data_IF_795625570350
#
_entry.id   IF_795625570350
#
_cell.length_a   1.000
_cell.length_b   1.000
_cell.length_c   1.000
_cell.angle_alpha   90.00
_cell.angle_beta   90.00
_cell.angle_gamma   90.00
#
_symmetry.space_group_name_H-M   'P 1'
#
loop_
_entity.id
_entity.type
_entity.pdbx_description
1 polymer ?
#
# COMPACT_ATOMS: atom_id res chain seq x y z
N UNK A 1 23.17 -42.96 -16.50
CA UNK A 1 22.54 -43.70 -17.03
C UNK A 1 21.78 -42.98 -17.74
N UNK A 2 22.02 -42.81 -19.06
CA UNK A 2 21.40 -41.58 -20.16
C UNK A 2 20.05 -42.54 -21.09
N UNK A 3 19.30 -41.47 -21.01
CA UNK A 3 18.25 -41.64 -21.94
C UNK A 3 17.67 -40.29 -22.70
N UNK A 4 18.02 -39.75 -24.02
CA UNK A 4 17.73 -38.92 -25.13
C UNK A 4 16.78 -39.30 -25.48
N UNK A 5 16.15 -38.67 -25.51
CA UNK A 5 14.30 -38.55 -26.69
C UNK A 5 14.10 -37.62 -27.60
N UNK A 6 14.16 -37.72 -28.97
CA UNK A 6 14.42 -36.67 -29.56
C UNK A 6 12.78 -37.10 -30.50
N UNK A 7 12.21 -35.96 -30.47
CA UNK A 7 11.08 -36.76 -31.68
C UNK A 7 10.71 -35.41 -32.30
N UNK A 8 10.79 -34.54 -33.60
CA UNK A 8 10.29 -35.43 -35.09
C UNK A 8 9.23 -34.47 -35.46
N UNK A 9 9.39 -33.34 -36.10
CA UNK A 9 9.14 -31.69 -36.99
C UNK A 9 8.41 -33.17 -38.11
N UNK A 10 7.27 -32.53 -38.37
CA UNK A 10 6.49 -33.25 -39.32
C UNK A 10 6.02 -32.36 -40.62
N UNK A 11 6.58 -31.73 -41.48
CA UNK A 11 6.43 -30.28 -42.64
C UNK A 11 4.86 -31.45 -43.13
N UNK A 12 3.44 -30.74 -43.51
CA UNK A 12 3.03 -31.53 -44.75
C UNK A 12 2.38 -30.62 -45.75
N UNK A 13 2.96 -30.82 -46.79
CA UNK A 13 2.98 -29.81 -47.89
C UNK A 13 1.58 -30.63 -48.63
N UNK A 14 1.09 -29.02 -48.73
CA UNK A 14 -0.69 -29.29 -49.67
C UNK A 14 -0.37 -28.57 -50.98
N UNK A 15 -0.73 -29.45 -52.25
CA UNK A 15 -0.35 -28.92 -53.49
C UNK A 15 -1.54 -27.85 -53.84
N UNK A 16 -0.99 -26.96 -54.86
CA UNK A 16 -1.65 -26.74 -55.72
C UNK A 16 -2.46 -27.20 -57.39
N UNK A 17 -3.58 -27.27 -56.98
CA UNK A 17 -4.29 -27.63 -58.53
C UNK A 17 -4.50 -26.16 -59.33
N UNK A 18 -4.59 -26.51 -60.28
CA UNK A 18 -4.68 -25.02 -61.74
C UNK A 18 -5.91 -25.70 -62.36
N UNK A 19 -7.06 -24.68 -61.86
CA UNK A 19 -7.91 -24.94 -62.92
C UNK A 19 -8.28 -23.53 -63.77
N UNK A 20 -8.06 -23.84 -64.87
CA UNK A 20 -8.17 -22.42 -66.03
C UNK A 20 -9.43 -22.12 -65.89
N UNK A 21 -10.06 -20.99 -66.22
CA UNK A 21 -11.48 -20.68 -66.60
C UNK A 21 -11.45 -19.04 -67.81
N UNK A 22 -12.19 -19.10 -68.60
CA UNK A 22 -12.02 -18.31 -69.62
C UNK A 22 -12.25 -16.87 -69.26
N UNK A 23 -12.22 -15.44 -70.07
CA UNK A 23 -12.51 -14.77 -69.83
C UNK A 23 -14.05 -14.34 -70.00
N UNK A 24 -15.19 -13.72 -68.65
CA UNK A 24 -15.84 -13.22 -69.07
C UNK A 24 -15.62 -11.73 -69.01
N UNK A 25 -16.28 -10.92 -69.94
CA UNK A 25 -16.20 -9.81 -70.08
C UNK A 25 -17.05 -8.75 -69.23
N UNK A 26 -16.59 -8.59 -68.37
CA UNK A 26 -17.63 -7.86 -67.68
C UNK A 26 -17.60 -6.35 -68.06
N UNK A 27 -18.78 -5.93 -68.09
CA UNK A 27 -19.27 -4.68 -68.13
C UNK A 27 -19.09 -3.67 -66.82
N UNK A 28 -17.96 -2.51 -67.21
CA UNK A 28 -17.78 -1.53 -66.10
C UNK A 28 -18.90 -1.27 -64.82
N UNK A 29 -19.21 -1.86 -63.69
CA UNK A 29 -20.08 -1.27 -63.13
C UNK A 29 -19.80 0.15 -63.14
N UNK A 30 -20.52 1.16 -62.50
CA UNK A 30 -20.10 2.89 -61.49
C UNK A 30 -19.28 2.08 -60.15
N UNK A 31 -18.28 2.55 -60.00
CA UNK A 31 -17.72 2.66 -58.83
C UNK A 31 -18.42 3.94 -58.12
N UNK A 32 -19.05 3.82 -57.08
CA UNK A 32 -19.57 4.78 -56.51
C UNK A 32 -17.76 4.94 -55.52
N UNK A 33 -17.81 6.53 -55.51
CA UNK A 33 -17.03 7.33 -54.31
C UNK A 33 -16.85 6.43 -53.08
N UNK A 34 -15.80 6.03 -52.55
CA UNK A 34 -15.84 5.95 -51.11
C UNK A 34 -16.73 7.02 -50.19
N UNK A 35 -17.64 6.21 -49.30
CA UNK A 35 -18.26 7.66 -48.27
C UNK A 35 -16.94 7.42 -47.19
N UNK A 36 -16.51 8.88 -47.45
CA UNK A 36 -15.50 9.34 -45.85
C UNK A 36 -15.90 8.82 -44.82
N UNK A 37 -15.31 7.70 -44.19
CA UNK A 37 -15.40 7.39 -42.81
C UNK A 37 -15.22 8.61 -41.62
N UNK A 38 -16.26 8.86 -40.89
CA UNK A 38 -16.07 9.98 -40.33
C UNK A 38 -14.93 9.84 -39.55
N UNK A 39 -13.64 10.82 -39.14
CA UNK A 39 -12.67 10.68 -38.23
C UNK A 39 -13.22 10.60 -36.58
N UNK A 40 -13.07 9.45 -36.38
CA UNK A 40 -13.23 9.51 -34.76
C UNK A 40 -13.51 10.37 -33.60
N UNK A 41 -13.97 11.96 -33.38
CA UNK A 41 -13.61 12.64 -32.43
C UNK A 41 -13.24 12.13 -31.50
N UNK A 42 -11.53 12.45 -30.87
CA UNK A 42 -10.56 12.41 -29.89
C UNK A 42 -11.43 12.62 -28.90
N UNK A 43 -11.84 11.46 -27.44
CA UNK A 43 -12.48 11.34 -26.42
C UNK A 43 -11.50 12.51 -25.58
N UNK A 44 -12.50 13.47 -24.54
CA UNK A 44 -11.45 14.25 -23.47
C UNK A 44 -10.63 13.83 -23.23
N UNK A 45 -9.13 13.81 -22.87
CA UNK A 45 -8.97 13.27 -21.60
C UNK A 45 -9.07 13.90 -20.25
N UNK A 46 -9.36 12.62 -19.50
CA UNK A 46 -9.80 12.45 -18.00
C UNK A 46 -8.88 14.00 -17.36
N UNK A 47 -9.57 14.42 -17.00
CA UNK A 47 -8.68 15.80 -16.33
C UNK A 47 -8.69 14.88 -14.72
N UNK A 48 -7.61 15.09 -14.26
CA UNK A 48 -6.61 14.19 -13.50
C UNK A 48 -7.62 14.69 -11.92
N UNK A 49 -7.79 14.09 -11.30
CA UNK A 49 -8.68 14.36 -9.90
C UNK A 49 -7.47 14.99 -9.25
N UNK A 50 -8.05 15.71 -8.24
CA UNK A 50 -6.82 16.92 -7.46
C UNK A 50 -6.53 15.92 -6.05
N UNK A 51 -5.37 15.23 -5.80
CA UNK A 51 -5.35 14.01 -4.65
C UNK A 51 -5.90 14.95 -3.49
N UNK A 52 -6.56 14.41 -2.35
CA UNK A 52 -6.51 14.80 -0.91
C UNK A 52 -6.03 14.02 0.05
N UNK A 53 -5.47 14.98 0.69
CA UNK A 53 -5.00 14.16 2.21
C UNK A 53 -5.74 13.86 3.50
N UNK A 54 -5.70 13.11 3.81
CA UNK A 54 -6.38 12.65 5.05
C UNK A 54 -5.81 12.83 5.60
N UNK A 55 -6.41 13.23 7.18
CA UNK A 55 -6.12 13.72 8.23
C UNK A 55 -6.76 13.17 9.15
N UNK A 56 -6.55 13.11 10.43
CA UNK A 56 -7.57 12.53 11.82
C UNK A 56 -6.71 13.18 13.08
N UNK A 57 -7.98 13.97 13.60
CA UNK A 57 -8.12 14.15 15.12
C UNK A 57 -8.82 13.40 15.73
N UNK A 58 -7.94 13.40 17.14
CA UNK A 58 -8.70 12.14 18.13
C UNK A 58 -9.36 13.19 19.02
N UNK A 59 -10.52 13.15 19.52
CA UNK A 59 -10.90 13.78 20.44
C UNK A 59 -11.07 12.79 21.50
N UNK A 60 -10.59 12.78 22.60
CA UNK A 60 -11.17 11.31 23.48
C UNK A 60 -11.53 10.05 22.67
N UNK A 61 -12.44 9.41 22.91
CA UNK A 61 -12.42 8.30 22.41
C UNK A 61 -13.19 8.54 20.77
N UNK A 62 -13.42 9.32 20.46
CA UNK A 62 -13.84 9.88 18.88
C UNK A 62 -12.76 10.06 17.83
N UNK A 63 -12.91 9.30 16.81
CA UNK A 63 -11.59 10.30 15.90
C UNK A 63 -12.58 10.94 14.60
N UNK A 64 -12.17 12.04 14.25
CA UNK A 64 -12.49 12.78 13.17
C UNK A 64 -11.47 12.50 11.68
N UNK A 65 -12.30 12.48 10.92
CA UNK A 65 -11.09 12.24 9.84
C UNK A 65 -11.86 13.69 8.58
N UNK A 66 -10.26 14.07 8.34
CA UNK A 66 -11.01 15.10 7.52
C UNK A 66 -9.98 15.06 6.08
N UNK A 67 -10.50 15.33 4.90
CA UNK A 67 -10.47 15.17 3.85
C UNK A 67 -10.00 16.44 3.11
N UNK A 68 -8.43 16.48 2.99
CA UNK A 68 -8.02 18.44 2.64
C UNK A 68 -7.23 18.32 1.35
N UNK A 69 -7.71 19.38 0.91
CA UNK A 69 -6.81 19.72 -0.68
C UNK A 69 -5.72 20.00 -0.39
N UNK A 70 -4.65 20.47 -1.11
CA UNK A 70 -3.55 20.61 -1.24
C UNK A 70 -3.35 22.43 -1.26
N UNK A 71 -4.50 23.07 -1.00
CA UNK A 71 -4.77 24.80 -0.67
C UNK A 71 -4.95 24.82 0.89
N UNK A 72 -5.25 23.70 1.54
CA UNK A 72 -6.28 23.44 3.07
C UNK A 72 -7.00 23.66 2.78
N UNK A 73 -8.11 23.34 1.60
CA UNK A 73 -9.34 23.87 1.14
C UNK A 73 -10.14 22.05 2.07
N UNK A 74 -10.90 22.39 2.56
CA UNK A 74 -11.41 21.02 3.56
C UNK A 74 -12.33 20.38 2.32
N UNK A 75 -12.44 19.29 2.13
CA UNK A 75 -13.38 18.73 1.38
C UNK A 75 -14.68 18.09 1.54
N UNK A 76 -14.02 16.85 2.89
CA UNK A 76 -15.54 15.98 4.01
C UNK A 76 -14.63 15.77 5.20
N UNK A 77 -15.65 16.40 5.67
CA UNK A 77 -15.10 15.87 7.51
C UNK A 77 -16.31 14.63 7.53
N UNK A 78 -15.78 13.71 8.79
CA UNK A 78 -16.86 12.79 9.00
C UNK A 78 -16.04 12.55 10.14
N UNK A 79 -17.12 12.14 11.00
CA UNK A 79 -16.78 11.41 12.73
C UNK A 79 -16.82 10.12 12.00
N UNK A 80 -15.39 9.46 12.94
CA UNK A 80 -15.91 8.03 13.43
C UNK A 80 -16.01 7.68 14.34
N UNK A 81 -17.09 7.36 14.88
CA UNK A 81 -17.70 6.86 16.24
C UNK A 81 -17.20 5.61 16.89
N UNK A 82 -16.68 5.03 16.01
CA UNK A 82 -15.81 3.51 16.52
C UNK A 82 -14.46 4.01 16.77
N UNK A 83 -14.19 4.98 16.56
CA UNK A 83 -12.47 5.52 16.81
C UNK A 83 -11.62 4.94 17.65
N UNK A 84 -12.00 3.41 17.72
CA UNK A 84 -10.88 2.83 19.14
C UNK A 84 -9.50 3.10 18.66
N UNK A 85 -8.63 3.14 19.80
CA UNK A 85 -7.18 3.13 19.83
C UNK A 85 -6.56 2.11 18.80
N UNK A 86 -5.99 2.78 17.48
CA UNK A 86 -5.46 1.70 16.82
C UNK A 86 -6.06 1.39 15.70
N UNK A 87 -7.27 2.48 15.28
CA UNK A 87 -8.15 1.97 14.01
C UNK A 87 -6.83 1.74 12.96
N UNK A 88 -7.07 0.90 11.77
CA UNK A 88 -6.52 0.87 11.25
C UNK A 88 -7.27 1.28 10.05
N UNK A 89 -6.73 2.62 9.47
CA UNK A 89 -7.40 3.36 7.70
C UNK A 89 -6.28 3.04 6.61
N UNK A 90 -6.89 2.59 5.63
CA UNK A 90 -6.53 1.81 4.50
C UNK A 90 -6.51 2.98 3.09
N UNK A 91 -6.21 4.04 2.70
CA UNK A 91 -6.57 4.67 1.89
C UNK A 91 -6.32 4.07 0.36
N UNK A 92 -7.37 3.86 0.10
CA UNK A 92 -7.01 3.06 -1.66
C UNK A 92 -7.28 4.76 -2.55
N UNK A 93 -7.73 4.16 -3.63
CA UNK A 93 -7.61 5.73 -4.37
C UNK A 93 -8.94 6.21 -4.87
N UNK A 94 -9.48 5.93 -4.37
CA UNK A 94 -10.88 6.59 -4.56
C UNK A 94 -11.94 7.05 -2.85
N UNK A 95 -10.99 5.70 -1.95
CA UNK A 95 -11.99 5.85 -0.69
C UNK A 95 -10.83 5.89 0.19
N UNK A 96 -11.31 6.67 1.85
CA UNK A 96 -10.77 6.24 2.84
C UNK A 96 -11.28 4.66 3.73
N UNK A 97 -10.87 3.75 3.83
CA UNK A 97 -11.51 2.50 4.63
C UNK A 97 -11.13 2.58 6.06
N UNK A 98 -12.12 2.17 7.04
CA UNK A 98 -12.10 2.21 8.26
C UNK A 98 -12.64 0.94 8.73
N UNK A 99 -12.05 0.71 10.03
CA UNK A 99 -13.23 -0.79 10.86
C UNK A 99 -13.79 0.60 11.99
N UNK A 100 -15.30 0.16 11.95
CA UNK A 100 -16.40 0.29 12.81
C UNK A 100 -16.59 -0.55 13.87
N UNK A 101 -16.28 -0.84 14.90
CA UNK A 101 -16.83 -2.13 15.53
C UNK A 101 -16.39 -3.73 14.50
N UNK A 102 -17.56 -4.03 14.13
CA UNK A 102 -16.92 -5.54 13.01
C UNK A 102 -17.62 -5.00 11.56
N UNK A 103 -18.24 -3.57 11.23
CA UNK A 103 -17.64 -3.37 9.83
C UNK A 103 -17.03 -2.19 9.17
N UNK A 104 -16.66 -2.28 8.40
CA UNK A 104 -16.07 -1.59 7.51
C UNK A 104 -16.77 -0.55 6.60
N UNK A 105 -16.18 0.43 6.58
CA UNK A 105 -16.67 1.73 6.24
C UNK A 105 -15.98 2.69 5.20
N UNK A 106 -16.24 2.77 4.08
CA UNK A 106 -15.89 3.47 3.49
C UNK A 106 -16.47 5.43 3.04
N UNK A 107 -15.00 5.60 3.14
CA UNK A 107 -15.37 7.34 2.81
C UNK A 107 -15.18 8.07 1.07
N UNK A 108 -16.08 8.19 0.70
CA UNK A 108 -15.92 8.50 -0.88
C UNK A 108 -15.19 9.73 -0.69
N UNK A 109 -14.85 10.64 -1.48
CA UNK A 109 -14.11 12.04 -1.90
C UNK A 109 -15.34 13.26 -1.16
N UNK A 110 -15.99 12.78 -1.20
CA UNK A 110 -17.14 13.65 -1.33
C UNK A 110 -18.04 13.95 0.34
N UNK A 111 -17.22 12.66 0.69
CA UNK A 111 -17.51 12.49 2.48
C UNK A 111 -18.62 11.24 2.87
N UNK A 112 -18.94 11.33 1.84
CA UNK A 112 -20.22 10.24 1.50
C UNK A 112 -19.62 8.76 2.54
N UNK A 113 -20.48 8.39 3.37
CA UNK A 113 -19.66 7.01 4.23
C UNK A 113 -20.67 5.56 3.79
N UNK A 114 -19.94 5.11 3.09
CA UNK A 114 -20.82 3.66 2.95
C UNK A 114 -20.64 2.34 3.81
N UNK A 115 -21.52 1.38 4.22
CA UNK A 115 -20.73 0.11 4.13
C UNK A 115 -19.64 -0.68 3.34
N UNK A 116 -19.17 -0.93 3.56
CA UNK A 116 -17.87 -1.71 2.61
C UNK A 116 -17.51 -2.99 2.86
N UNK A 117 -17.89 -3.43 4.35
CA UNK A 117 -17.87 -5.11 4.14
C UNK A 117 -18.21 -5.16 6.13
N UNK A 118 -17.78 -6.13 5.70
CA UNK A 118 -17.78 -7.06 7.54
C UNK A 118 -16.46 -7.25 8.27
N UNK A 119 -15.36 -7.46 9.43
CA UNK A 119 -14.86 -8.10 9.38
C UNK A 119 -14.81 -9.33 9.81
N UNK A 120 -14.47 -10.44 9.30
CA UNK A 120 -14.30 -11.70 9.33
C UNK A 120 -14.93 -12.48 10.51
N UNK A 121 -15.84 -13.34 10.92
CA UNK A 121 -16.38 -13.87 12.31
C UNK A 121 -15.65 -15.01 12.50
N UNK A 122 -14.68 -15.13 13.25
CA UNK A 122 -13.96 -16.17 13.58
C UNK A 122 -14.76 -17.07 14.71
N UNK A 123 -14.87 -19.13 14.47
CA UNK A 123 -15.83 -19.29 15.73
C UNK A 123 -15.08 -19.57 16.99
N UNK A 124 -15.68 -19.47 17.73
CA UNK A 124 -16.23 -19.24 18.94
C UNK A 124 -14.90 -20.20 20.07
N UNK A 125 -14.67 -21.25 19.09
CA UNK A 125 -13.28 -21.73 20.32
C UNK A 125 -12.19 -20.61 19.57
N UNK A 126 -12.40 -19.46 19.48
CA UNK A 126 -11.00 -18.70 19.04
C UNK A 126 -11.02 -17.30 20.09
N UNK A 127 -9.87 -17.29 20.86
CA UNK A 127 -10.25 -16.19 21.37
C UNK A 127 -9.21 -15.09 20.88
N UNK A 128 -9.98 -14.04 20.53
CA UNK A 128 -9.41 -12.67 20.02
C UNK A 128 -8.73 -12.10 20.71
N UNK A 129 -7.19 -12.07 20.53
CA UNK A 129 -6.15 -11.01 21.12
C UNK A 129 -6.75 -9.44 20.56
N UNK A 130 -7.44 -8.78 21.21
CA UNK A 130 -8.06 -7.84 20.69
C UNK A 130 -7.83 -7.29 19.12
N UNK A 131 -8.97 -8.34 18.73
CA UNK A 131 -9.12 -8.04 17.02
C UNK A 131 -8.81 -6.32 16.97
N UNK A 132 -9.41 -5.48 17.37
CA UNK A 132 -9.83 -4.00 17.08
C UNK A 132 -8.33 -2.97 17.28
N UNK A 133 -7.44 -3.45 17.83
CA UNK A 133 -5.97 -3.37 17.97
C UNK A 133 -4.79 -3.60 17.04
N UNK A 134 -5.40 -4.65 16.05
CA UNK A 134 -4.71 -5.74 15.61
C UNK A 134 -5.18 -6.04 14.06
N UNK A 135 -6.53 -5.78 13.84
CA UNK A 135 -6.87 -5.90 12.17
C UNK A 135 -6.31 -5.07 11.19
N UNK A 136 -5.40 -5.29 10.41
CA UNK A 136 -5.08 -4.61 9.47
C UNK A 136 -5.86 -4.81 8.45
N UNK A 137 -5.89 -3.91 7.16
CA UNK A 137 -7.34 -4.16 5.90
C UNK A 137 -6.07 -3.40 4.78
N UNK A 138 -6.05 -4.12 4.34
CA UNK A 138 -5.87 -3.24 2.45
C UNK A 138 -7.20 -3.51 1.57
N UNK A 139 -6.72 -2.70 0.48
CA UNK A 139 -7.79 -3.39 -0.46
C UNK A 139 -7.47 -3.36 -2.15
N UNK A 140 -8.29 -4.07 -2.73
CA UNK A 140 -7.84 -4.82 -4.05
C UNK A 140 -7.33 -2.81 -4.71
N UNK A 141 -6.50 -2.63 -5.84
CA UNK A 141 -6.81 -1.86 -6.50
C UNK A 141 -7.52 -1.08 -7.33
N UNK A 142 -8.53 -2.28 -7.82
CA UNK A 142 -9.77 -1.90 -8.25
C UNK A 142 -11.00 -1.60 -7.20
N UNK A 143 -10.92 -1.25 -6.13
CA UNK A 143 -11.67 -1.77 -5.01
C UNK A 143 -12.74 -2.43 -4.89
N UNK A 144 -12.20 -3.83 -5.79
CA UNK A 144 -13.39 -4.98 -5.00
C UNK A 144 -13.18 -6.10 -4.31
N UNK A 145 -12.49 -5.99 -3.71
CA UNK A 145 -11.91 -7.13 -2.88
C UNK A 145 -11.25 -6.04 -1.41
N UNK A 146 -11.86 -6.45 0.00
CA UNK A 146 -11.32 -6.75 0.98
C UNK A 146 -10.45 -7.40 1.45
N UNK A 147 -8.63 -7.19 1.87
CA UNK A 147 -7.91 -8.05 3.04
C UNK A 147 -7.95 -7.92 4.31
N UNK A 148 -7.63 -8.82 4.87
CA UNK A 148 -7.90 -8.55 6.24
C UNK A 148 -6.85 -9.56 6.61
N UNK A 149 -5.92 -8.97 7.85
CA UNK A 149 -4.80 -9.59 8.90
C UNK A 149 -5.55 -9.77 10.06
N UNK A 150 -5.88 -10.80 10.53
CA UNK A 150 -6.40 -11.29 11.74
C UNK A 150 -5.66 -12.33 12.56
N UNK A 151 -4.71 -11.36 13.66
CA UNK A 151 -4.19 -12.42 14.78
C UNK A 151 -5.57 -12.95 16.03
N UNK A 152 -4.81 -14.42 15.96
CA UNK A 152 -5.65 -15.10 16.77
C UNK A 152 -5.27 -15.98 17.41
N UNK A 153 -5.82 -16.31 19.03
CA UNK A 153 -5.00 -17.18 19.98
C UNK A 153 -6.16 -18.52 20.01
N UNK A 154 -6.12 -19.58 19.08
CA UNK A 154 -7.00 -21.09 19.30
C UNK A 154 -6.76 -21.66 20.23
N UNK A 155 -7.30 -21.93 21.13
CA UNK A 155 -7.52 -23.51 22.28
C UNK A 155 -7.44 -24.66 21.56
N UNK A 156 -6.29 -25.05 21.68
CA UNK A 156 -6.46 -26.94 21.35
C UNK A 156 -7.08 -27.72 22.56
N UNK A 157 -6.73 -28.92 22.06
CA UNK A 157 -7.42 -30.05 22.53
C UNK A 157 -7.44 -30.29 23.65
N UNK A 158 -6.09 -29.93 24.11
CA UNK A 158 -5.58 -29.87 25.06
C UNK A 158 -5.19 -28.69 26.21
N UNK A 159 -6.16 -27.74 26.15
CA UNK A 159 -6.11 -26.41 26.98
C UNK A 159 -5.05 -25.37 26.51
N UNK A 160 -3.83 -25.74 25.25
CA UNK A 160 -2.77 -25.28 25.25
C UNK A 160 -3.80 -24.38 24.13
N UNK A 161 -3.58 -22.73 23.71
CA UNK A 161 -3.41 -22.33 22.80
C UNK A 161 -1.92 -21.89 22.03
N UNK A 162 -2.32 -21.67 20.60
CA UNK A 162 -1.53 -21.76 19.26
C UNK A 162 -2.14 -20.07 18.99
N UNK A 163 -0.97 -19.34 18.88
CA UNK A 163 -1.01 -18.24 18.09
C UNK A 163 -0.83 -18.88 16.55
N UNK A 164 -2.11 -18.02 15.81
CA UNK A 164 -2.33 -17.72 14.54
C UNK A 164 -2.40 -16.93 13.99
N UNK A 165 -1.82 -16.41 12.59
CA UNK A 165 -2.01 -15.35 12.11
C UNK A 165 -2.78 -15.49 10.70
N UNK A 166 -3.76 -15.09 10.39
CA UNK A 166 -4.34 -15.32 9.15
C UNK A 166 -4.73 -14.20 8.61
N UNK A 167 -5.04 -14.53 6.85
CA UNK A 167 -5.45 -13.46 6.19
C UNK A 167 -6.60 -14.55 5.79
N UNK A 168 -7.59 -13.60 5.07
CA UNK A 168 -9.10 -13.32 4.89
C UNK A 168 -9.32 -12.51 4.12
N UNK A 169 -9.86 -12.99 2.55
CA UNK A 169 -10.53 -11.75 1.59
C UNK A 169 -11.65 -11.98 1.81
N UNK A 170 -12.72 -11.00 1.43
CA UNK A 170 -14.12 -10.26 1.27
C UNK A 170 -14.55 -9.85 0.01
N UNK A 171 -15.18 -10.19 -0.90
CA UNK A 171 -15.72 -8.76 -2.03
C UNK A 171 -15.94 -7.68 -1.14
N UNK A 172 -16.26 -6.64 -2.30
CA UNK A 172 -16.72 -5.52 -1.74
C UNK A 172 -17.90 -5.44 -1.31
N UNK A 173 -18.54 -4.77 0.04
CA UNK A 173 -19.83 -5.18 -0.12
C UNK A 173 -20.69 -6.19 0.80
N UNK A 174 -19.60 -6.94 0.85
CA UNK A 174 -19.76 -8.23 1.36
C UNK A 174 -20.07 -8.38 2.96
N UNK A 175 -20.56 -9.65 3.52
CA UNK A 175 -21.06 -9.95 4.88
C UNK A 175 -19.66 -10.86 5.16
N UNK A 176 -19.33 -10.67 6.76
CA UNK A 176 -18.53 -11.96 7.54
C UNK A 176 -18.51 -13.26 7.15
N UNK A 177 -19.95 -13.93 6.39
CA UNK A 177 -20.10 -15.07 6.06
C UNK A 177 -19.39 -15.38 4.09
N UNK A 178 -19.39 -14.10 3.86
CA UNK A 178 -19.07 -14.13 2.54
C UNK A 178 -17.26 -14.07 2.56
N UNK A 179 -16.47 -13.91 3.51
CA UNK A 179 -15.54 -14.36 3.75
C UNK A 179 -14.60 -15.17 4.08
N UNK A 180 -13.69 -15.38 3.17
CA UNK A 180 -12.81 -16.27 3.29
C UNK A 180 -11.42 -16.57 3.09
N UNK A 181 -11.13 -17.33 4.41
CA UNK A 181 -9.49 -17.48 4.94
C UNK A 181 -8.60 -18.21 4.03
N UNK A 182 -7.76 -17.37 3.25
CA UNK A 182 -7.01 -17.63 2.21
C UNK A 182 -5.53 -18.03 2.64
N UNK A 183 -5.08 -17.44 4.03
CA UNK A 183 -3.95 -18.08 4.61
C UNK A 183 -3.75 -18.46 6.10
N UNK A 184 -2.94 -19.17 6.56
CA UNK A 184 -2.79 -19.47 8.15
C UNK A 184 -2.00 -19.94 8.58
N UNK A 185 -0.89 -18.89 9.46
CA UNK A 185 0.22 -19.50 9.71
C UNK A 185 -0.11 -19.46 11.64
N UNK A 186 -0.48 -21.23 11.21
CA UNK A 186 -0.25 -21.85 12.38
C UNK A 186 0.72 -22.31 13.79
N UNK A 187 1.75 -21.85 13.26
CA UNK A 187 2.85 -22.27 14.08
C UNK A 187 3.87 -20.58 14.39
N UNK A 188 3.03 -20.00 14.75
CA UNK A 188 4.06 -18.55 15.08
C UNK A 188 3.91 -17.93 16.42
N UNK A 189 4.38 -19.28 17.24
CA UNK A 189 4.91 -19.42 18.58
C UNK A 189 6.36 -18.49 19.11
N UNK A 190 7.35 -19.00 17.89
CA UNK A 190 8.61 -18.38 18.00
C UNK A 190 8.60 -17.09 18.06
N UNK A 191 9.31 -16.60 19.23
CA UNK A 191 9.35 -15.23 19.44
C UNK A 191 7.87 -14.60 19.91
N UNK A 192 7.08 -14.92 20.47
CA UNK A 192 6.02 -14.49 20.76
C UNK A 192 4.74 -14.17 19.74
N UNK A 193 4.91 -14.63 18.55
CA UNK A 193 4.36 -14.70 17.51
C UNK A 193 4.13 -13.43 16.63
N UNK A 194 3.89 -13.58 15.28
CA UNK A 194 4.08 -12.43 14.78
C UNK A 194 2.56 -11.83 13.92
N UNK A 195 2.26 -11.28 13.66
CA UNK A 195 0.89 -10.79 13.01
C UNK A 195 1.59 -10.12 11.22
N UNK A 196 0.42 -10.48 10.81
CA UNK A 196 0.48 -10.17 8.72
C UNK A 196 -0.18 -9.42 9.26
N UNK A 197 0.57 -7.86 8.39
CA UNK A 197 -0.30 -6.80 8.33
C UNK A 197 -0.49 -6.52 6.52
N UNK A 198 -1.38 -6.79 6.40
CA UNK A 198 -1.65 -6.28 4.81
C UNK A 198 -1.28 -4.71 4.81
N UNK A 199 -0.68 -4.50 3.80
CA UNK A 199 -0.66 -3.05 3.88
C UNK A 199 -0.96 -2.08 2.75
N UNK A 200 -0.40 -3.00 1.25
CA UNK A 200 -0.96 -2.71 0.09
C UNK A 200 -1.40 -3.62 -1.04
N UNK A 201 -1.92 -3.30 -1.47
CA UNK A 201 -2.21 -4.64 -2.85
C UNK A 201 -2.00 -4.21 -4.57
N UNK A 202 -1.54 -4.66 -4.63
CA UNK A 202 -0.89 -4.83 -6.38
C UNK A 202 -1.33 -5.75 -7.38
N UNK A 203 -1.34 -5.45 -8.57
CA UNK A 203 -1.12 -6.32 -9.63
C UNK A 203 -0.39 -7.79 -9.17
N UNK A 204 0.62 -7.59 -8.93
CA UNK A 204 1.93 -8.69 -8.23
C UNK A 204 0.93 -9.79 -7.32
N UNK A 205 0.26 -8.89 -6.36
CA UNK A 205 -0.02 -9.83 -4.75
C UNK A 205 -0.36 -8.73 -3.92
N UNK A 206 -0.39 -9.02 -2.63
CA UNK A 206 -0.64 -8.37 -1.59
C UNK A 206 0.69 -8.47 -0.83
N UNK A 207 0.95 -7.12 -0.52
CA UNK A 207 2.61 -6.94 0.69
C UNK A 207 1.65 -6.64 1.84
N UNK A 208 2.19 -7.81 3.03
CA UNK A 208 2.26 -8.12 4.09
C UNK A 208 3.48 -7.81 5.11
N UNK A 209 3.18 -6.94 6.09
CA UNK A 209 4.47 -6.91 7.13
C UNK A 209 4.55 -7.81 8.22
N UNK A 210 5.30 -8.99 8.14
CA UNK A 210 5.73 -9.11 9.33
C UNK A 210 5.60 -9.03 10.55
N UNK A 211 4.99 -8.43 11.85
CA UNK A 211 5.14 -7.52 12.79
C UNK A 211 5.18 -8.21 14.70
N UNK A 212 5.92 -8.60 14.99
CA UNK A 212 6.15 -9.23 15.79
C UNK A 212 5.07 -8.63 17.10
N UNK A 213 4.58 -9.49 17.54
CA UNK A 213 3.20 -9.39 18.87
C UNK A 213 4.32 -8.76 19.90
N UNK A 214 3.23 -8.07 20.53
CA UNK A 214 3.72 -7.29 21.65
C UNK A 214 5.39 -6.35 21.51
N UNK A 215 5.80 -5.47 20.27
CA UNK A 215 6.68 -4.64 20.75
C UNK A 215 6.31 -3.33 21.66
N UNK A 216 7.61 -3.66 22.81
CA UNK A 216 7.42 -3.00 23.76
C UNK A 216 8.92 -2.09 23.34
N UNK A 217 8.39 -0.78 23.42
CA UNK A 217 10.06 -0.27 22.70
C UNK A 217 9.45 1.02 22.88
N UNK A 218 10.76 2.28 23.29
CA UNK A 218 9.93 3.66 23.12
C UNK A 218 11.05 4.67 22.19
N UNK A 219 10.74 4.97 21.28
CA UNK A 219 11.56 5.52 20.67
C UNK A 219 11.10 6.81 19.29
N UNK A 220 11.45 7.36 18.77
CA UNK A 220 10.34 8.66 18.07
C UNK A 220 9.88 8.11 17.11
N UNK A 221 10.32 6.76 16.18
CA UNK A 221 10.25 6.53 14.95
C UNK A 221 9.37 4.81 15.24
N UNK A 222 8.67 4.49 16.57
CA UNK A 222 8.59 3.44 16.91
C UNK A 222 7.41 2.58 15.95
N UNK A 223 6.35 3.75 15.83
CA UNK A 223 5.56 3.25 14.45
C UNK A 223 5.75 3.05 13.20
N UNK A 224 7.18 3.66 12.69
CA UNK A 224 7.93 3.60 11.36
C UNK A 224 8.42 2.37 11.15
N UNK A 225 8.76 1.33 12.53
CA UNK A 225 9.96 0.32 12.04
C UNK A 225 9.34 -0.36 11.67
N UNK A 226 9.88 -0.70 9.68
CA UNK A 226 9.68 -1.47 8.91
C UNK A 226 9.95 -3.08 9.66
N UNK A 227 9.18 -3.86 9.94
CA UNK A 227 9.60 -5.40 10.07
C UNK A 227 9.78 -6.10 8.66
N UNK A 228 9.87 -7.17 8.71
CA UNK A 228 9.91 -8.37 7.63
C UNK A 228 9.09 -7.58 6.54
N UNK A 229 8.90 -7.60 4.88
CA UNK A 229 7.84 -7.43 4.27
C UNK A 229 7.70 -8.80 3.47
N UNK A 230 6.60 -9.26 2.97
CA UNK A 230 5.70 -10.56 2.41
C UNK A 230 5.22 -10.11 1.22
N UNK A 231 5.17 -11.22 0.22
CA UNK A 231 4.36 -10.96 -1.01
C UNK A 231 3.25 -11.85 -0.70
N UNK A 232 2.05 -11.72 -0.43
CA UNK A 232 0.90 -12.70 -0.51
C UNK A 232 0.13 -12.86 -2.21
N UNK A 233 0.54 -14.23 -2.66
CA UNK A 233 -0.62 -14.15 -3.59
C UNK A 233 -1.91 -14.85 -3.21
N UNK A 234 -2.67 -14.00 -3.62
CA UNK A 234 -4.03 -14.87 -2.81
C UNK A 234 -4.61 -15.94 -4.25
N UNK A 235 -4.00 -16.09 -5.33
CA UNK A 235 -4.39 -16.92 -6.37
C UNK A 235 -3.46 -18.55 -5.88
N UNK A 236 -2.42 -18.26 -5.85
CA UNK A 236 -1.64 -19.69 -5.41
C UNK A 236 -1.35 -19.82 -3.73
N UNK A 237 -1.75 -19.10 -2.97
CA UNK A 237 -1.84 -18.79 -1.33
C UNK A 237 -0.70 -19.06 -0.71
N UNK A 238 0.37 -18.49 -1.64
CA UNK A 238 1.76 -18.34 -1.35
C UNK A 238 2.21 -17.38 -0.45
N UNK A 239 3.26 -17.19 0.24
CA UNK A 239 3.60 -16.02 1.22
C UNK A 239 5.16 -16.26 0.56
N UNK A 240 5.41 -15.16 -0.20
CA UNK A 240 6.59 -15.40 -0.22
C UNK A 240 7.78 -14.13 0.56
N UNK A 241 8.27 -14.18 1.46
CA UNK A 241 9.48 -13.31 2.13
C UNK A 241 9.78 -12.25 0.97
N UNK A 242 10.38 -11.15 0.85
CA UNK A 242 11.02 -10.26 0.30
C UNK A 242 12.21 -9.82 1.00
N UNK A 243 12.97 -10.68 0.67
CA UNK A 243 14.30 -10.79 0.97
C UNK A 243 15.13 -9.24 1.33
N UNK A 244 15.73 -8.87 2.68
CA UNK A 244 15.93 -7.51 2.46
C UNK A 244 15.01 -6.51 2.42
N UNK A 245 13.37 -6.27 2.80
CA UNK A 245 12.57 -5.54 2.21
C UNK A 245 11.95 -5.25 3.69
N UNK A 246 11.90 -3.90 3.98
CA UNK A 246 10.67 -3.65 5.42
C UNK A 246 10.09 -2.39 4.77
N UNK A 247 10.66 -1.52 3.15
CA UNK A 247 10.05 -0.65 3.22
C UNK A 247 9.39 -0.84 1.43
N UNK A 248 8.08 -1.34 0.78
CA UNK A 248 8.65 -1.10 -0.51
C UNK A 248 7.45 -0.26 -1.43
N UNK A 249 7.75 0.10 -2.52
CA UNK A 249 7.12 0.58 -3.38
C UNK A 249 5.51 -0.43 -3.81
N UNK A 250 4.65 -0.19 -3.87
CA UNK A 250 3.50 -1.16 -4.57
C UNK A 250 3.76 -0.44 -6.56
N UNK A 251 4.43 -1.44 -6.57
CA UNK A 251 4.46 -2.97 -6.66
C UNK A 251 5.95 -3.67 -6.49
N UNK A 252 6.66 -3.03 -5.45
CA UNK A 252 7.98 -3.31 -5.41
C UNK A 252 8.96 -3.81 -5.88
N UNK A 253 9.30 -2.85 -7.15
CA UNK A 253 10.31 -2.23 -7.66
C UNK A 253 11.55 -1.98 -6.96
N UNK A 254 11.31 -0.79 -6.22
CA UNK A 254 12.42 -0.36 -4.92
C UNK A 254 11.66 -1.05 -3.66
N UNK A 255 12.68 -1.75 -2.86
CA UNK A 255 12.76 -2.44 -1.27
C UNK A 255 13.91 -1.42 -0.57
N UNK A 256 13.30 -1.27 0.34
CA UNK A 256 14.57 -0.41 1.56
C UNK A 256 14.27 -1.35 2.92
N UNK A 257 15.57 -1.40 3.06
CA UNK A 257 15.92 -1.83 4.59
C UNK A 257 16.77 -1.04 5.44
N UNK A 258 16.33 -0.97 6.79
CA UNK A 258 17.56 -0.37 7.42
C UNK A 258 18.69 -1.06 8.09
N UNK A 259 19.60 -0.85 7.73
CA UNK A 259 21.06 -1.81 8.00
C UNK A 259 21.42 -1.18 9.33
N UNK A 260 21.59 -1.66 10.60
CA UNK A 260 21.72 -0.74 11.58
C UNK A 260 21.39 0.15 12.12
N UNK A 261 22.32 1.11 12.35
CA UNK A 261 21.97 2.43 13.11
C UNK A 261 21.89 3.86 11.99
N UNK A 262 22.32 3.84 11.26
CA UNK A 262 22.83 4.36 10.15
C UNK A 262 22.67 4.68 8.23
N UNK A 263 22.31 3.25 8.09
CA UNK A 263 21.99 2.94 7.11
C UNK A 263 21.19 2.52 6.52
N UNK A 264 20.41 3.14 4.99
CA UNK A 264 19.36 2.08 4.31
C UNK A 264 20.30 1.24 3.35
N UNK A 265 19.46 0.02 3.07
CA UNK A 265 19.81 -1.00 1.80
C UNK A 265 18.65 -1.19 0.80
N UNK A 266 19.07 -0.41 -0.68
CA UNK A 266 17.82 -0.05 -1.30
C UNK A 266 17.94 -1.45 -2.52
N UNK A 267 17.12 -1.94 -2.48
CA UNK A 267 17.61 -2.93 -3.21
C UNK A 267 16.63 -2.40 -4.78
N UNK A 268 16.73 -3.16 -5.96
CA UNK A 268 15.95 -2.66 -7.29
C UNK A 268 16.80 -3.29 -7.94
N UNK A 269 15.69 -3.82 -8.68
CA UNK A 269 16.38 -4.35 -10.20
C UNK A 269 17.63 -4.57 -10.97
N UNK A 270 18.11 -3.10 -11.00
CA UNK A 270 19.35 -2.66 -11.36
C UNK A 270 20.27 -3.11 -10.57
N UNK A 271 20.10 -3.72 -9.04
CA UNK A 271 21.23 -3.90 -8.47
C UNK A 271 20.85 -3.46 -7.22
N UNK A 272 21.26 -4.38 -6.09
CA UNK A 272 21.91 -3.32 -4.59
C UNK A 272 22.60 -2.20 -3.86
N UNK A 273 22.31 -1.33 -3.69
CA UNK A 273 23.21 -0.05 -3.15
C UNK A 273 22.68 -0.52 -1.53
N UNK A 274 23.81 0.98 -0.80
CA UNK A 274 23.94 1.30 0.43
C UNK A 274 23.75 2.36 0.82
N UNK A 275 22.82 3.31 0.93
CA UNK A 275 22.66 5.16 1.34
C UNK A 275 23.47 5.30 3.32
N UNK A 276 23.90 5.99 3.52
CA UNK A 276 24.14 6.41 4.92
C UNK A 276 23.31 7.71 5.07
N UNK A 277 22.46 7.34 6.14
CA UNK A 277 21.94 7.96 6.31
C UNK A 277 22.62 9.53 7.13
N UNK A 278 22.13 10.83 7.31
CA UNK A 278 22.00 12.21 7.64
C UNK A 278 21.44 12.90 8.39
N UNK A 279 21.55 13.34 9.35
CA UNK A 279 22.89 13.38 10.04
C UNK A 279 23.55 12.76 10.56
N UNK A 280 24.40 12.35 11.15
CA UNK A 280 25.25 11.65 11.49
C UNK A 280 24.88 11.02 12.83
N UNK A 281 24.66 10.32 14.04
CA UNK A 281 24.08 10.13 15.11
C UNK A 281 23.26 10.82 15.84
N UNK A 282 21.84 10.69 14.59
CA UNK A 282 20.72 10.58 14.70
C UNK A 282 20.02 9.03 14.92
N UNK A 283 18.71 9.45 15.72
CA UNK A 283 17.54 8.27 15.04
C UNK A 283 16.98 8.07 14.25
N UNK A 284 16.84 7.13 13.45
CA UNK A 284 16.16 7.10 11.92
C UNK A 284 15.10 6.55 12.28
N UNK A 285 14.16 7.03 11.08
CA UNK A 285 13.16 5.69 10.64
C UNK A 285 11.86 6.83 10.01
N UNK A 286 10.96 6.61 9.76
CA UNK A 286 9.84 6.40 8.66
C UNK A 286 10.52 6.82 6.91
N UNK A 287 10.64 5.92 7.11
CA UNK A 287 11.18 5.49 5.44
C UNK A 287 9.83 5.38 4.95
N UNK A 288 9.86 6.40 3.55
CA UNK A 288 9.31 6.11 2.33
C UNK A 288 9.73 6.42 1.16
N UNK A 289 9.08 5.51 0.27
CA UNK A 289 9.54 5.58 -1.14
C UNK A 289 8.15 6.08 -1.88
N UNK A 290 8.44 7.29 -2.96
CA UNK A 290 7.74 7.39 -4.04
C UNK A 290 7.13 6.16 -4.94
N UNK A 291 5.57 6.63 -4.83
CA UNK A 291 4.89 5.75 -6.02
C UNK A 291 5.83 5.25 -7.00
N UNK A 292 6.59 6.00 -7.71
CA UNK A 292 7.61 5.55 -8.93
C UNK A 292 8.31 4.93 -8.90
N UNK A 293 9.25 4.81 -7.34
CA UNK A 293 10.71 4.36 -6.68
C UNK A 293 11.58 5.65 -7.30
N UNK A 294 11.40 6.69 -7.42
CA UNK A 294 12.53 7.47 -8.17
C UNK A 294 13.36 8.27 -6.21
N UNK A 295 12.26 8.44 -5.88
CA UNK A 295 12.24 9.30 -4.37
C UNK A 295 12.35 8.61 -3.16
N UNK A 296 13.35 8.65 -1.91
CA UNK A 296 13.42 8.34 -0.96
C UNK A 296 13.35 9.16 0.12
N UNK A 297 12.04 9.29 0.84
CA UNK A 297 12.28 9.97 2.20
C UNK A 297 12.70 9.13 3.57
N UNK A 298 12.83 9.55 4.63
CA UNK A 298 13.04 9.28 5.51
C UNK A 298 13.31 10.31 6.77
N UNK A 299 12.80 10.19 7.84
CA UNK A 299 12.97 11.03 9.19
C UNK A 299 14.48 10.66 9.79
N UNK A 300 14.82 11.86 10.70
CA UNK A 300 15.86 11.39 11.52
C UNK A 300 15.97 12.40 13.52
N UNK A 301 15.92 11.81 14.15
CA UNK A 301 15.66 12.70 15.23
C UNK A 301 16.85 12.82 15.96
N UNK A 302 17.43 14.20 15.54
CA UNK A 302 18.35 14.69 16.73
C UNK A 302 18.54 15.33 17.81
N UNK A 303 19.04 14.24 18.37
CA UNK A 303 19.11 14.68 20.28
C UNK A 303 19.34 13.29 20.93
N UNK A 304 19.89 13.48 22.33
CA UNK A 304 20.21 12.27 23.16
C UNK A 304 19.25 12.64 24.11
N UNK A 305 18.22 11.76 24.76
CA UNK A 305 17.42 12.38 25.54
C UNK A 305 17.08 13.54 26.32
N UNK A 306 16.59 14.69 25.38
CA UNK A 306 15.90 15.91 25.23
C UNK A 306 15.73 16.79 24.18
N UNK A 307 15.54 17.85 24.54
CA UNK A 307 14.40 18.48 23.06
C UNK A 307 15.19 18.47 22.30
N UNK A 308 15.26 17.36 21.31
CA UNK A 308 15.78 16.94 19.86
C UNK A 308 14.99 17.78 18.97
N UNK A 309 15.01 17.43 17.64
CA UNK A 309 14.59 18.05 16.52
C UNK A 309 14.18 17.13 15.32
N UNK A 310 12.91 16.90 14.80
CA UNK A 310 12.80 15.96 13.28
C UNK A 310 13.72 16.78 12.48
N UNK A 311 14.21 15.66 11.40
CA UNK A 311 14.91 16.30 10.17
C UNK A 311 14.23 15.15 8.97
N UNK A 312 13.56 16.06 7.73
CA UNK A 312 13.08 15.04 6.68
C UNK A 312 14.56 15.42 6.06
N UNK A 313 14.78 14.21 5.08
CA UNK A 313 15.59 14.30 4.10
C UNK A 313 15.11 13.47 3.01
N UNK A 314 15.07 13.64 2.23
CA UNK A 314 14.73 13.30 0.54
C UNK A 314 15.87 13.09 -0.48
N UNK A 315 16.24 11.87 -0.82
CA UNK A 315 17.13 11.28 -1.31
C UNK A 315 16.43 10.77 -3.23
N UNK A 316 17.26 11.20 -4.09
CA UNK A 316 17.17 11.03 -5.76
C UNK A 316 17.51 9.72 -5.63
N UNK A 317 16.82 8.95 -5.78
CA UNK A 317 17.55 7.42 -5.94
C UNK A 317 18.17 6.94 -7.40
N UNK A 318 17.60 7.65 -8.13
CA UNK A 318 18.31 7.56 -9.76
C UNK A 318 20.13 8.16 -9.17
N UNK A 319 20.69 9.32 -8.76
CA UNK A 319 21.68 10.00 -8.15
C UNK A 319 22.17 9.26 -6.72
N UNK A 320 21.68 8.94 -6.16
CA UNK A 320 21.68 9.16 -4.79
C UNK A 320 22.18 10.42 -4.21
N UNK A 321 21.51 10.99 -4.48
CA UNK A 321 21.93 12.77 -4.71
C UNK A 321 20.90 12.99 -3.07
N UNK A 322 21.50 13.33 -2.14
CA UNK A 322 20.39 14.41 -1.19
C UNK A 322 19.72 15.64 -2.34
N UNK A 323 18.37 15.23 -2.10
CA UNK A 323 17.91 16.43 -3.18
C UNK A 323 17.42 17.81 -1.96
N UNK A 324 16.50 17.46 -0.51
CA UNK A 324 16.64 18.58 0.39
C UNK A 324 16.39 17.74 1.37
N UNK A 325 16.81 18.75 2.50
CA UNK A 325 16.28 18.38 3.80
C UNK A 325 15.92 19.84 4.63
N UNK A 326 14.82 18.91 5.42
CA UNK A 326 13.56 20.01 5.78
C UNK A 326 13.98 19.99 7.29
N UNK A 327 13.90 20.65 8.34
CA UNK A 327 13.80 20.21 9.64
C UNK A 327 12.25 20.99 10.03
N UNK A 328 12.14 20.31 11.66
CA UNK A 328 11.15 20.17 12.57
C UNK A 328 9.72 19.12 11.43
N UNK A 329 10.21 18.63 10.76
CA UNK A 329 9.54 17.40 9.97
C UNK A 329 10.00 16.00 10.17
N UNK A 330 8.70 15.13 9.78
CA UNK A 330 8.30 13.65 9.91
C UNK A 330 7.88 13.25 8.61
N UNK A 331 8.54 12.47 7.72
CA UNK A 331 7.75 11.95 6.04
C UNK A 331 7.02 11.09 6.24
N UNK A 332 5.92 11.02 5.89
CA UNK A 332 4.16 10.29 6.37
C UNK A 332 3.82 9.92 4.95
N UNK A 333 3.81 10.60 3.50
CA UNK A 333 3.07 9.81 2.78
C UNK A 333 3.42 10.37 1.23
N UNK A 334 4.12 9.48 0.30
CA UNK A 334 4.00 10.71 -1.09
C UNK A 334 2.30 10.26 -1.82
N UNK A 335 2.45 11.45 -2.10
CA UNK A 335 1.24 12.02 -2.89
C UNK A 335 1.89 11.27 -4.45
N UNK A 336 0.95 10.97 -5.16
CA UNK A 336 0.80 10.54 -6.87
C UNK A 336 1.66 11.27 -7.83
N UNK A 337 1.97 12.56 -7.53
CA UNK A 337 2.48 13.38 -8.45
C UNK A 337 4.15 14.19 -7.40
N UNK A 338 4.54 13.02 -7.01
CA UNK A 338 5.76 12.69 -5.75
C UNK A 338 5.94 13.92 -4.96
N UNK A 339 4.83 14.88 -4.64
CA UNK A 339 5.07 15.48 -3.34
C UNK A 339 4.80 14.99 -2.36
N UNK A 340 5.63 15.31 -1.58
CA UNK A 340 5.68 14.62 0.05
C UNK A 340 4.73 15.29 1.36
N UNK A 341 3.73 14.55 1.56
CA UNK A 341 3.69 14.80 3.31
C UNK A 341 4.18 14.39 3.77
N UNK A 342 4.74 15.82 5.21
CA UNK A 342 4.97 15.34 5.75
C UNK A 342 4.31 15.82 7.53
N UNK A 343 4.21 15.50 8.86
CA UNK A 343 3.99 15.97 9.68
C UNK A 343 4.86 16.85 10.72
N UNK A 344 4.30 17.95 10.66
CA UNK A 344 5.49 19.03 11.84
C UNK A 344 5.31 18.42 13.48
N UNK A 345 6.61 19.42 13.91
CA UNK A 345 7.57 18.94 15.20
C UNK A 345 7.49 18.03 15.62
N UNK A 346 6.78 16.84 15.25
CA UNK A 346 6.80 15.51 15.93
C UNK A 346 5.69 14.54 15.36
N UNK A 347 5.86 13.36 15.15
CA UNK A 347 5.27 12.22 14.36
C UNK A 347 3.63 12.61 15.13
N UNK A 348 2.71 12.86 14.21
CA UNK A 348 1.02 12.66 14.40
C UNK A 348 1.51 14.56 14.80
N UNK A 349 2.07 15.18 14.36
CA UNK A 349 1.92 16.62 14.48
C UNK A 349 0.75 16.97 13.12
N UNK A 350 0.79 18.48 13.32
CA UNK A 350 0.17 19.45 12.23
C UNK A 350 0.26 18.43 10.56
N UNK A 351 -0.02 18.44 9.91
CA UNK A 351 0.13 18.79 8.08
C UNK A 351 0.46 18.88 7.34
N UNK A 352 1.43 18.96 6.69
CA UNK A 352 2.00 19.77 5.77
C UNK A 352 2.30 19.20 4.29
N UNK A 353 2.08 20.23 3.49
CA UNK A 353 2.60 19.44 2.11
C UNK A 353 3.46 20.53 1.55
N UNK A 354 4.80 19.33 1.32
CA UNK A 354 6.11 19.61 0.76
C UNK A 354 5.99 20.29 -0.77
N UNK A 355 6.33 21.43 -1.27
CA UNK A 355 6.94 21.66 -2.97
C UNK A 355 7.40 20.84 -3.54
N UNK A 356 7.27 20.76 -5.02
CA UNK A 356 7.57 19.49 -5.67
C UNK A 356 9.24 19.96 -5.94
N UNK A 357 9.76 21.14 -5.57
CA UNK A 357 11.24 21.17 -5.14
C UNK A 357 11.92 20.67 -3.53
N UNK A 358 10.64 20.33 -2.24
CA UNK A 358 11.45 19.54 -1.12
C UNK A 358 11.57 20.72 -0.62
N UNK A 359 11.47 21.83 -0.50
CA UNK A 359 11.82 23.06 0.76
C UNK A 359 11.28 23.73 1.03
N UNK A 360 10.08 24.08 0.62
CA UNK A 360 9.27 25.20 1.18
C UNK A 360 7.89 23.81 1.73
N UNK A 361 7.30 24.04 2.54
CA UNK A 361 6.56 22.93 3.38
C UNK A 361 5.69 24.53 3.47
N UNK A 362 4.05 23.95 3.28
CA UNK A 362 2.95 24.67 3.36
C UNK A 362 2.01 23.92 4.31
N UNK A 363 1.71 24.49 5.34
CA UNK A 363 0.72 23.82 5.75
C UNK A 363 -0.61 23.62 5.33
N UNK A 364 -1.37 22.78 5.52
CA UNK A 364 -2.54 22.03 5.02
C UNK A 364 -3.90 21.56 5.85
N UNK A 365 -3.36 21.02 7.17
CA UNK A 365 -3.90 20.62 8.06
C UNK A 365 -3.66 21.05 10.05
N UNK A 366 -4.15 21.59 10.77
CA UNK A 366 -3.30 21.21 11.95
C UNK A 366 -3.84 19.70 12.32
N UNK A 367 -4.37 18.96 11.77
CA UNK A 367 -4.38 17.43 12.28
C UNK A 367 -3.53 16.59 11.82
N UNK A 368 -2.98 15.82 12.57
CA UNK A 368 -1.83 14.86 12.24
C UNK A 368 -2.25 13.72 10.57
N UNK A 369 -1.67 13.44 9.58
CA UNK A 369 -1.81 12.67 8.20
C UNK A 369 -2.01 11.77 8.64
N UNK A 370 -2.81 10.64 7.96
CA UNK A 370 -3.05 8.91 7.96
C UNK A 370 -3.22 8.63 6.40
N UNK A 371 -3.21 9.38 5.62
CA UNK A 371 -2.92 8.45 3.76
C UNK A 371 -3.68 9.59 3.27
N UNK A 372 -2.91 10.05 1.60
CA UNK A 372 -3.54 10.54 0.69
C UNK A 372 -4.25 9.34 -0.18
N UNK A 373 -5.48 10.07 -0.63
CA UNK A 373 -6.32 9.67 -2.25
C UNK A 373 -5.67 10.17 -3.29
N UNK A 374 -5.40 9.39 -4.81
CA UNK A 374 -4.63 9.38 -5.56
C UNK A 374 -5.66 10.38 -6.68
#
# INVERSE_FOLDING_TARGET
MKLTTIIGTAIAAVGLAACGSSPVTQTARPTLAPTATPVPTPSPTPVPTPPLVVTALRTGAAVQLTLVGEDGSVAATVDDPGGADGASYFVGSDHVYFIDGTTVKAIGRDGTVTDAGQVPQVSTTVTAIDLQQYTALAVSPDETTLVFGLPLAIAGDNGATTDHSQLWTEPLGGTAASATMVFDDANNSENGGEVLMPFAWSNTGISVSEMPKGLGGAGPFLSYVGFNAATFDPTTRALTPLQDCSVSTAPGSVCVTQEGSSSLKVVRSSGTETLTMQPANATYGAVRVSGDGRYLAYGAYVGVLGPGHYVTTVVDLSTNATVSTVRGFTPEEWLADDRLVVSGEYVGGATWLLSPAFTSPNKISSDPPVGALA
#
